data_IF_154999041996
#
_entry.id   IF_154999041996
#
_cell.length_a   1.000
_cell.length_b   1.000
_cell.length_c   1.000
_cell.angle_alpha   90.00
_cell.angle_beta   90.00
_cell.angle_gamma   90.00
#
_symmetry.space_group_name_H-M   'P 1'
#
loop_
_entity.id
_entity.type
_entity.pdbx_description
1 polymer ?
#
# COMPACT_ATOMS: atom_id res chain seq x y z
N UNK A 1 7.43 -21.94 -31.00
CA UNK A 1 7.06 -21.03 -31.55
C UNK A 1 7.30 -20.08 -30.04
N UNK A 2 8.81 -19.72 -30.18
CA UNK A 2 8.74 -18.75 -29.41
C UNK A 2 8.15 -17.58 -28.91
N UNK A 3 7.48 -17.20 -27.73
CA UNK A 3 6.43 -15.53 -28.08
C UNK A 3 7.13 -14.80 -27.73
N UNK A 4 8.13 -13.90 -28.13
CA UNK A 4 8.79 -12.59 -27.98
C UNK A 4 8.06 -12.35 -27.46
N UNK A 5 7.50 -12.58 -25.97
CA UNK A 5 7.24 -11.68 -24.91
C UNK A 5 7.99 -10.52 -24.04
N UNK A 6 7.71 -9.11 -24.08
CA UNK A 6 8.48 -8.50 -23.27
C UNK A 6 7.73 -8.18 -21.77
N UNK A 7 8.71 -7.60 -21.29
CA UNK A 7 8.27 -7.59 -19.58
C UNK A 7 7.84 -6.01 -19.89
N UNK A 8 6.41 -5.54 -19.64
CA UNK A 8 5.73 -4.17 -19.95
C UNK A 8 5.74 -3.64 -18.29
N UNK A 9 5.53 -4.64 -17.09
CA UNK A 9 5.04 -3.87 -16.00
C UNK A 9 6.29 -4.82 -14.69
N UNK A 10 6.64 -3.87 -13.85
CA UNK A 10 7.12 -4.96 -12.40
C UNK A 10 6.85 -4.56 -11.62
N UNK A 11 5.94 -5.24 -10.48
CA UNK A 11 5.41 -5.36 -9.69
C UNK A 11 6.54 -5.72 -8.03
N UNK A 12 6.75 -4.84 -7.41
CA UNK A 12 7.17 -5.79 -6.25
C UNK A 12 6.71 -5.42 -5.02
N UNK A 13 5.48 -6.61 -4.59
CA UNK A 13 4.61 -6.56 -3.79
C UNK A 13 4.74 -7.70 -2.55
N UNK A 14 3.28 -8.00 -2.18
CA UNK A 14 3.69 -9.52 -0.93
C UNK A 14 3.37 -8.73 0.34
N UNK A 15 4.29 -9.19 1.28
CA UNK A 15 4.41 -9.42 2.68
C UNK A 15 3.93 -7.66 3.53
N UNK A 16 5.45 -7.03 3.19
CA UNK A 16 5.90 -5.32 3.19
C UNK A 16 6.93 -5.98 2.56
N UNK A 17 7.29 -5.31 1.59
CA UNK A 17 9.25 -4.78 0.75
C UNK A 17 9.57 -4.03 1.08
N UNK A 18 8.94 -2.90 2.13
CA UNK A 18 9.82 -1.83 2.63
C UNK A 18 10.14 -2.59 4.10
N UNK A 19 10.37 -3.42 4.76
CA UNK A 19 10.89 -4.16 5.64
C UNK A 19 12.22 -4.41 5.35
N UNK A 20 12.71 -4.65 3.70
CA UNK A 20 13.89 -4.47 3.65
C UNK A 20 14.96 -3.41 3.73
N UNK A 21 16.21 -3.49 3.93
CA UNK A 21 16.72 -2.12 4.32
C UNK A 21 17.15 -1.52 2.67
N UNK A 22 17.73 -0.82 2.65
CA UNK A 22 17.59 0.33 1.26
C UNK A 22 18.19 -0.35 0.85
N UNK A 23 19.49 -0.66 1.13
CA UNK A 23 21.06 -1.70 0.52
C UNK A 23 20.24 -2.49 -0.16
N UNK A 24 19.41 -3.32 0.59
CA UNK A 24 18.94 -4.69 0.07
C UNK A 24 17.91 -4.98 -0.85
N UNK A 25 17.12 -3.29 -0.76
CA UNK A 25 16.18 -3.12 -1.84
C UNK A 25 16.78 -2.74 -3.16
N UNK A 26 18.06 -1.93 -2.88
CA UNK A 26 18.65 -1.65 -4.17
C UNK A 26 19.11 -2.57 -5.09
N UNK A 27 19.88 -3.99 -3.84
CA UNK A 27 20.37 -4.68 -4.75
C UNK A 27 19.66 -5.90 -4.99
N UNK A 28 18.12 -6.11 -4.54
CA UNK A 28 17.48 -6.51 -5.12
C UNK A 28 16.84 -5.74 -6.48
N UNK A 29 16.47 -4.45 -6.44
CA UNK A 29 16.27 -4.03 -7.64
C UNK A 29 17.18 -4.29 -8.82
N UNK A 30 18.45 -3.87 -8.56
CA UNK A 30 20.10 -3.94 -9.37
C UNK A 30 19.87 -5.44 -10.19
N UNK A 31 19.41 -6.70 -8.82
CA UNK A 31 19.85 -8.10 -9.45
C UNK A 31 18.39 -8.59 -10.75
N UNK A 32 17.25 -8.03 -10.34
CA UNK A 32 16.26 -8.04 -11.24
C UNK A 32 16.19 -7.53 -12.54
N UNK A 33 16.83 -6.11 -12.69
CA UNK A 33 17.64 -5.72 -13.95
C UNK A 33 18.55 -6.04 -14.78
N UNK A 34 19.66 -6.93 -13.94
CA UNK A 34 20.62 -7.96 -14.48
C UNK A 34 20.34 -9.29 -15.02
N UNK A 35 19.31 -9.57 -14.96
CA UNK A 35 18.15 -10.65 -14.96
C UNK A 35 17.64 -11.06 -16.02
N UNK A 36 16.68 -10.09 -16.36
CA UNK A 36 15.41 -9.93 -17.03
C UNK A 36 16.21 -8.36 -17.97
N UNK A 37 15.21 -8.90 -19.01
CA UNK A 37 15.00 -8.30 -19.68
C UNK A 37 14.09 -6.87 -19.54
N UNK A 38 14.33 -5.71 -18.83
CA UNK A 38 13.23 -4.87 -18.44
C UNK A 38 13.58 -3.18 -19.14
N UNK A 39 13.94 -3.54 -20.94
CA UNK A 39 14.15 -1.99 -21.23
C UNK A 39 12.36 -1.73 -21.75
N UNK A 40 11.51 -2.86 -22.02
CA UNK A 40 10.44 -2.18 -22.21
C UNK A 40 9.51 -1.70 -21.32
N UNK A 41 9.60 -1.50 -19.72
CA UNK A 41 9.03 -1.58 -18.68
C UNK A 41 8.55 0.16 -19.03
N UNK A 42 6.86 -0.15 -18.63
CA UNK A 42 5.75 1.11 -18.70
C UNK A 42 6.06 1.94 -17.48
N UNK A 43 5.65 0.37 -16.55
CA UNK A 43 5.42 0.76 -14.95
C UNK A 43 6.38 0.19 -14.37
N UNK A 44 7.06 0.40 -13.24
CA UNK A 44 7.38 -0.26 -12.15
C UNK A 44 7.31 0.36 -10.56
N UNK A 45 6.08 -0.57 -10.08
CA UNK A 45 5.82 -0.13 -8.63
C UNK A 45 6.36 -0.73 -7.92
N UNK A 46 6.54 -0.50 -6.51
CA UNK A 46 6.61 -1.17 -5.49
C UNK A 46 5.79 -0.75 -4.63
N UNK A 47 5.20 -1.70 -3.71
CA UNK A 47 3.98 -1.72 -2.44
C UNK A 47 5.36 -1.39 -1.62
N UNK A 48 4.63 -0.06 -0.65
CA UNK A 48 5.13 0.42 0.17
C UNK A 48 5.00 0.53 1.40
N UNK A 49 3.37 -0.12 1.15
CA UNK A 49 2.75 -0.98 2.22
C UNK A 49 2.50 -0.66 3.75
N UNK A 50 3.26 -0.18 4.31
CA UNK A 50 3.00 0.84 6.03
C UNK A 50 3.83 1.41 6.10
N UNK A 51 2.98 2.86 6.59
CA UNK A 51 3.68 4.10 7.03
C UNK A 51 4.71 3.47 7.79
N UNK A 52 5.23 2.71 8.94
CA UNK A 52 6.10 2.65 9.71
C UNK A 52 7.32 1.88 9.44
N UNK A 53 7.25 1.33 7.87
CA UNK A 53 8.31 1.09 7.05
C UNK A 53 8.86 1.67 6.38
N UNK A 54 8.20 3.25 5.65
CA UNK A 54 8.41 3.82 4.46
C UNK A 54 9.27 4.84 5.41
N UNK A 55 10.53 5.60 4.93
CA UNK A 55 11.39 6.43 5.56
C UNK A 55 12.15 7.55 4.23
N UNK A 56 12.52 8.47 4.40
CA UNK A 56 13.14 8.98 3.28
C UNK A 56 14.14 7.89 2.23
N UNK A 57 15.08 7.52 3.26
CA UNK A 57 16.27 6.68 2.85
C UNK A 57 15.66 5.91 1.81
N UNK A 58 14.47 4.85 2.52
CA UNK A 58 13.98 3.84 0.92
C UNK A 58 13.17 4.31 0.13
N UNK A 59 12.60 5.66 0.02
CA UNK A 59 11.97 5.97 -0.64
C UNK A 59 12.87 7.09 -2.09
N UNK A 60 14.20 7.47 -1.66
CA UNK A 60 14.71 8.22 -2.36
C UNK A 60 15.87 6.86 -3.29
N UNK A 61 15.73 5.34 -2.46
CA UNK A 61 16.59 4.58 -2.82
C UNK A 61 15.44 4.10 -4.01
N UNK A 62 14.17 4.21 -4.03
CA UNK A 62 13.08 3.38 -5.06
C UNK A 62 13.09 4.59 -6.24
N UNK A 63 13.39 6.14 -5.86
CA UNK A 63 13.35 7.11 -6.61
C UNK A 63 14.37 6.94 -7.64
N UNK A 64 15.58 6.61 -6.90
CA UNK A 64 16.93 6.55 -7.69
C UNK A 64 17.38 4.92 -8.87
N UNK A 65 16.09 4.01 -8.51
CA UNK A 65 16.21 2.75 -8.96
C UNK A 65 15.12 2.75 -9.82
N UNK A 66 14.20 4.09 -10.80
CA UNK A 66 13.80 4.23 -11.33
C UNK A 66 12.18 3.75 -11.08
N UNK A 67 11.45 3.71 -9.68
CA UNK A 67 10.51 3.30 -9.20
C UNK A 67 9.57 4.30 -10.18
N UNK A 68 8.24 4.30 -10.87
CA UNK A 68 7.67 5.33 -11.32
C UNK A 68 6.33 5.11 -9.94
N UNK A 69 5.97 4.28 -9.43
CA UNK A 69 4.88 4.33 -8.86
C UNK A 69 5.04 3.67 -7.56
N UNK A 70 4.42 4.04 -6.66
CA UNK A 70 4.61 3.44 -5.01
C UNK A 70 3.25 3.40 -4.58
N UNK A 71 2.56 2.24 -3.53
CA UNK A 71 1.33 1.94 -3.36
C UNK A 71 1.77 1.94 -1.79
N UNK A 72 0.62 3.04 -0.94
CA UNK A 72 0.76 3.36 0.50
C UNK A 72 -0.53 2.52 1.07
N UNK A 73 -0.94 1.76 2.01
CA UNK A 73 -1.73 1.25 1.96
C UNK A 73 -2.72 1.43 3.78
N UNK A 74 -3.13 2.57 3.60
CA UNK A 74 -3.84 3.22 4.89
C UNK A 74 -5.09 2.05 5.48
N UNK A 75 -5.53 1.10 4.19
CA UNK A 75 -6.51 0.45 5.14
C UNK A 75 -7.96 1.30 5.23
N UNK A 76 -7.50 2.13 6.16
CA UNK A 76 -8.32 3.25 7.04
C UNK A 76 -8.06 4.44 7.39
N UNK A 77 -8.70 5.44 7.34
CA UNK A 77 -8.63 6.70 7.71
C UNK A 77 -9.20 7.07 8.97
N UNK A 78 -9.24 6.19 10.07
CA UNK A 78 -9.83 6.41 11.35
C UNK A 78 -8.66 5.13 12.41
N UNK A 79 -8.37 6.25 13.19
CA UNK A 79 -7.24 5.66 14.34
C UNK A 79 -7.82 4.42 15.29
N UNK A 80 -9.33 4.14 15.31
CA UNK A 80 -10.41 3.14 15.91
C UNK A 80 -10.21 2.04 15.01
N UNK A 81 -10.06 1.75 13.91
CA UNK A 81 -10.16 1.36 12.72
C UNK A 81 -9.03 0.37 12.60
N UNK A 82 -8.05 1.28 12.25
CA UNK A 82 -6.95 1.06 12.54
C UNK A 82 -5.86 -0.22 13.95
N UNK A 83 -6.13 0.24 14.77
CA UNK A 83 -6.16 -0.22 16.36
C UNK A 83 -6.60 -1.49 16.18
N UNK A 84 -7.98 -1.86 15.69
CA UNK A 84 -9.02 -2.84 15.57
C UNK A 84 -8.14 -3.90 14.92
N UNK A 85 -7.59 -3.13 13.84
CA UNK A 85 -7.45 -4.24 12.59
C UNK A 85 -5.57 -4.39 13.08
N UNK A 86 -5.35 -3.74 13.85
CA UNK A 86 -3.80 -4.08 14.21
C UNK A 86 -2.61 -3.77 13.86
N UNK A 87 -2.84 -2.81 13.10
CA UNK A 87 -2.14 -1.34 12.70
C UNK A 87 -1.22 -0.49 13.73
N UNK A 88 0.26 -0.77 13.45
CA UNK A 88 0.94 0.29 14.71
C UNK A 88 0.98 1.64 14.68
N UNK A 89 0.86 1.99 13.24
CA UNK A 89 0.37 3.48 12.71
C UNK A 89 -1.05 3.86 12.90
N UNK A 90 -0.78 5.65 12.84
CA UNK A 90 -2.05 6.17 13.00
C UNK A 90 -2.32 6.73 11.73
N UNK A 91 -3.55 8.03 11.60
CA UNK A 91 -3.59 8.42 10.23
C UNK A 91 -2.66 9.37 10.31
N UNK A 92 -1.90 10.50 10.87
CA UNK A 92 -1.21 11.41 10.68
C UNK A 92 -0.15 10.81 10.23
N UNK A 93 0.40 9.60 10.51
CA UNK A 93 1.51 9.09 9.94
C UNK A 93 1.31 8.28 8.37
N UNK A 94 0.37 8.26 8.79
CA UNK A 94 0.09 7.64 7.17
C UNK A 94 -0.14 9.31 6.16
N UNK A 95 -0.45 10.38 6.26
CA UNK A 95 -0.51 11.94 5.72
C UNK A 95 0.74 12.41 5.82
N UNK A 96 1.88 11.83 6.85
CA UNK A 96 3.19 12.38 6.89
C UNK A 96 3.97 11.19 5.94
N UNK A 97 3.35 10.36 5.82
CA UNK A 97 4.45 9.52 4.96
C UNK A 97 4.02 9.85 3.34
N UNK A 98 2.67 10.22 3.12
CA UNK A 98 2.17 10.46 1.73
C UNK A 98 2.96 12.14 1.28
N UNK A 99 3.04 12.72 2.57
CA UNK A 99 3.55 14.25 2.08
C UNK A 99 5.39 13.66 1.54
N UNK A 100 5.93 13.02 2.44
CA UNK A 100 7.47 12.44 2.81
C UNK A 100 7.62 11.88 0.82
N UNK A 101 6.86 11.36 0.40
CA UNK A 101 6.70 10.33 -0.82
C UNK A 101 6.69 11.28 -1.45
N UNK A 102 5.57 12.56 -2.18
CA UNK A 102 5.44 14.15 -2.53
C UNK A 102 7.27 14.61 -2.66
N UNK A 103 7.55 14.81 -1.34
CA UNK A 103 8.86 15.71 -1.23
C UNK A 103 9.95 15.05 -2.21
N UNK A 104 10.20 13.68 -1.58
CA UNK A 104 11.16 12.97 -2.66
C UNK A 104 10.46 12.84 -4.16
N UNK A 105 9.48 12.90 -4.52
CA UNK A 105 9.38 13.04 -6.04
C UNK A 105 8.15 12.09 -6.29
N UNK A 106 8.19 11.29 -5.55
CA UNK A 106 6.78 10.67 -6.19
C UNK A 106 5.52 11.47 -7.13
N UNK A 107 5.28 11.29 -8.15
CA UNK A 107 3.97 12.03 -8.28
C UNK A 107 2.90 10.96 -9.09
N UNK A 108 3.52 9.63 -8.49
CA UNK A 108 2.10 8.53 -8.97
C UNK A 108 2.28 7.49 -7.90
N UNK A 109 1.49 8.06 -7.17
CA UNK A 109 0.86 7.38 -5.58
C UNK A 109 -0.35 6.66 -5.84
N UNK A 110 -0.96 5.41 -5.67
CA UNK A 110 -1.62 4.71 -5.09
C UNK A 110 -1.77 4.72 -3.45
N UNK A 111 -3.56 4.50 -3.31
CA UNK A 111 -3.68 4.38 -1.92
C UNK A 111 -4.77 3.26 -1.83
N UNK A 112 -4.46 2.34 -1.02
CA UNK A 112 -5.62 0.92 -0.76
C UNK A 112 -6.31 1.21 0.58
N UNK A 113 -7.64 1.30 0.33
CA UNK A 113 -8.21 1.02 1.67
C UNK A 113 -9.19 -0.44 1.82
N UNK A 114 -9.58 -0.83 2.72
CA UNK A 114 -10.52 -1.38 3.06
C UNK A 114 -12.10 -1.31 3.28
N UNK A 115 -13.13 -1.64 2.48
CA UNK A 115 -14.39 -1.54 3.20
C UNK A 115 -15.12 -3.04 4.05
N UNK A 116 -15.40 -2.73 4.74
CA UNK A 116 -16.63 -3.74 5.96
C UNK A 116 -15.57 -3.55 7.13
N UNK A 117 -14.75 -3.35 7.06
CA UNK A 117 -13.30 -3.39 8.53
C UNK A 117 -14.48 -3.58 9.89
N UNK A 118 -13.65 -3.89 10.72
CA UNK A 118 -14.68 -4.61 12.07
C UNK A 118 -15.05 -2.96 12.97
N UNK A 119 -16.34 -3.14 13.04
CA UNK A 119 -16.68 -2.04 13.71
C UNK A 119 -16.85 -0.89 12.72
N UNK A 120 -16.68 -0.94 11.61
CA UNK A 120 -16.53 0.18 10.37
C UNK A 120 -18.06 0.56 10.12
N UNK A 121 -18.41 2.13 9.75
CA UNK A 121 -20.10 2.52 9.30
C UNK A 121 -19.45 3.29 8.25
N UNK A 122 -20.70 3.94 7.76
CA UNK A 122 -20.68 4.62 6.71
C UNK A 122 -19.94 6.11 6.93
N UNK A 123 -20.19 6.69 7.94
CA UNK A 123 -19.91 7.62 8.50
C UNK A 123 -18.19 7.65 8.53
N UNK A 124 -17.37 6.97 9.24
CA UNK A 124 -15.89 6.01 9.27
C UNK A 124 -15.78 6.21 7.71
N UNK A 125 -16.77 5.60 6.82
CA UNK A 125 -16.05 5.32 5.22
C UNK A 125 -15.99 6.69 4.57
N UNK A 126 -17.72 7.52 4.81
CA UNK A 126 -17.21 8.71 4.42
C UNK A 126 -16.34 9.59 5.17
N UNK A 127 -15.75 9.61 5.91
CA UNK A 127 -14.39 10.53 6.98
C UNK A 127 -12.75 9.48 5.95
N UNK A 128 -13.06 8.67 5.37
CA UNK A 128 -11.33 7.84 5.02
C UNK A 128 -11.64 8.37 3.56
N UNK A 129 -12.57 8.28 2.71
CA UNK A 129 -12.56 8.75 1.37
C UNK A 129 -12.36 10.78 1.16
N UNK A 130 -13.19 10.79 2.34
CA UNK A 130 -13.19 12.50 2.35
C UNK A 130 -11.28 12.73 2.99
N UNK A 131 -10.44 12.03 3.42
CA UNK A 131 -9.29 12.44 4.15
C UNK A 131 -8.67 12.23 2.68
N UNK A 132 -8.63 10.86 2.24
CA UNK A 132 -8.32 10.70 0.62
C UNK A 132 -8.65 11.64 -0.35
N UNK A 133 -9.47 11.59 -0.81
CA UNK A 133 -9.49 12.79 -1.69
C UNK A 133 -8.77 14.27 -1.56
N UNK A 134 -8.48 15.04 -0.16
CA UNK A 134 -8.21 16.11 -0.01
C UNK A 134 -6.43 15.40 -0.05
N UNK A 135 -5.57 14.05 0.23
CA UNK A 135 -4.28 13.54 0.17
C UNK A 135 -4.04 13.85 -1.53
N UNK A 136 -4.80 13.65 -2.37
CA UNK A 136 -5.48 13.77 -3.80
C UNK A 136 -4.64 12.76 -4.16
N UNK A 137 -4.51 11.21 -4.26
CA UNK A 137 -3.57 10.54 -4.81
C UNK A 137 -4.10 10.09 -6.00
N UNK A 138 -2.93 9.79 -7.35
CA UNK A 138 -3.62 9.32 -8.61
C UNK A 138 -4.11 8.28 -8.85
N UNK A 139 -3.82 7.43 -7.90
CA UNK A 139 -4.98 6.18 -7.92
C UNK A 139 -5.60 5.89 -6.95
N UNK A 140 -6.52 4.87 -6.57
CA UNK A 140 -7.16 4.47 -5.68
C UNK A 140 -7.68 3.06 -5.61
N UNK A 141 -6.98 1.85 -4.48
CA UNK A 141 -7.50 0.71 -5.02
C UNK A 141 -8.58 0.35 -3.77
N UNK A 142 -9.54 -0.09 -4.16
CA UNK A 142 -10.95 -0.73 -2.81
C UNK A 142 -10.79 -1.88 -2.58
N UNK A 143 -10.61 -2.78 -1.55
CA UNK A 143 -10.90 -3.78 -1.27
C UNK A 143 -11.83 -3.82 -0.51
N UNK A 144 -12.83 -5.25 -0.80
CA UNK A 144 -13.80 -5.84 0.29
C UNK A 144 -13.32 -6.58 1.14
N UNK A 145 -12.90 -6.17 2.34
CA UNK A 145 -13.03 -8.08 3.19
C UNK A 145 -13.21 -8.82 3.36
N UNK A 146 -12.17 -9.94 3.32
CA UNK A 146 -12.59 -11.01 3.06
C UNK A 146 -11.56 -11.72 4.03
N UNK A 147 -12.41 -12.36 5.25
CA UNK A 147 -11.97 -12.78 6.38
C UNK A 147 -11.78 -14.73 5.50
N UNK A 148 -10.35 -14.82 6.01
CA UNK A 148 -10.03 -16.15 5.58
C UNK A 148 -9.87 -16.94 6.84
N UNK A 149 -10.12 -18.39 6.55
CA UNK A 149 -10.03 -19.28 7.65
C UNK A 149 -9.52 -18.92 8.45
N UNK A 150 -8.14 -19.11 8.64
CA UNK A 150 -7.27 -18.76 9.23
C UNK A 150 -6.36 -17.47 9.89
N UNK A 151 -7.48 -16.81 9.91
CA UNK A 151 -7.19 -15.45 10.21
C UNK A 151 -7.50 -15.24 12.05
N UNK A 152 -6.65 -14.05 12.68
CA UNK A 152 -6.65 -14.28 13.80
C UNK A 152 -8.42 -13.15 14.15
N UNK A 153 -8.22 -12.62 13.14
CA UNK A 153 -10.30 -11.85 12.94
C UNK A 153 -11.02 -12.63 13.05
N UNK A 154 -10.57 -13.74 12.62
CA UNK A 154 -11.70 -15.37 12.91
C UNK A 154 -11.96 -16.01 13.95
N UNK A 155 -10.74 -15.72 14.75
CA UNK A 155 -10.99 -16.54 16.06
C UNK A 155 -11.31 -15.82 17.05
N UNK A 156 -11.48 -14.17 16.42
CA UNK A 156 -12.34 -13.01 17.80
C UNK A 156 -13.59 -12.59 16.68
N UNK A 157 -14.15 -13.22 15.81
CA UNK A 157 -15.36 -13.14 14.73
C UNK A 157 -16.69 -12.78 16.28
N UNK A 158 -16.60 -13.48 16.38
CA UNK A 158 -17.99 -13.58 17.90
C UNK A 158 -18.04 -12.06 18.72
N UNK A 159 -16.78 -11.68 18.94
CA UNK A 159 -16.59 -10.42 19.63
C UNK A 159 -16.77 -9.08 18.84
N UNK A 160 -17.00 -9.31 17.67
CA UNK A 160 -16.96 -7.71 16.14
C UNK A 160 -18.11 -8.13 15.63
N UNK A 161 -18.82 -6.98 15.09
CA UNK A 161 -19.66 -6.83 14.77
C UNK A 161 -19.27 -6.46 12.91
N UNK A 162 -19.41 -7.56 12.09
CA UNK A 162 -19.07 -6.99 10.83
C UNK A 162 -19.54 -5.64 9.79
N UNK A 163 -18.89 -5.01 9.69
CA UNK A 163 -19.47 -3.89 9.02
C UNK A 163 -21.47 -3.98 8.19
N UNK A 164 -22.28 -3.59 8.69
CA UNK A 164 -23.66 -3.98 7.53
C UNK A 164 -24.05 -2.28 7.44
N UNK A 165 -23.75 -2.75 5.84
CA UNK A 165 -24.17 -1.51 5.59
C UNK A 165 -25.45 -1.70 4.63
N UNK A 166 -26.71 -1.34 5.39
CA UNK A 166 -27.93 -0.66 4.93
C UNK A 166 -28.18 -0.30 3.71
N UNK A 167 -28.97 -1.15 2.72
CA UNK A 167 -29.32 -0.48 1.85
C UNK A 167 -30.07 0.52 1.77
#
# INVERSE_FOLDING_TARGET
EEQNKSIETLYIGGGTPTTLSPEEMDTLIKGLFERFDLSNIKEFTVEAGRPDTINREMLEVLKKNNVDRISINPQSMNDETLQKIGRNHNVQDIIDTFHLAREVGFDNINMDIILGLVDENLDMVRNTLDKIKELSPESLTVHTLAVKRTSKLKENLEDYELAQYEE
#
